data_IF_857886166206
#
_entry.id   IF_857886166206
#
_cell.length_a   1.000
_cell.length_b   1.000
_cell.length_c   1.000
_cell.angle_alpha   90.00
_cell.angle_beta   90.00
_cell.angle_gamma   90.00
#
_symmetry.space_group_name_H-M   'P 1'
#
loop_
_entity.id
_entity.type
_entity.pdbx_description
1 polymer ?
#
# COMPACT_ATOMS: atom_id res chain seq x y z
N UNK A 1 22.66 -14.06 -3.15
CA UNK A 1 21.59 -13.41 -3.56
C UNK A 1 20.43 -13.64 -2.74
N UNK A 2 20.56 -12.40 -1.30
CA UNK A 2 19.65 -12.36 -0.09
C UNK A 2 17.50 -12.35 -0.95
N UNK A 3 17.26 -13.34 0.16
CA UNK A 3 16.26 -14.01 -0.52
C UNK A 3 15.25 -12.42 -0.49
N UNK A 4 14.11 -12.01 -1.23
CA UNK A 4 13.51 -10.81 -1.11
C UNK A 4 12.66 -11.22 0.09
N UNK A 5 12.33 -12.30 0.74
CA UNK A 5 11.62 -12.88 2.30
C UNK A 5 12.74 -12.58 3.29
N UNK A 6 13.36 -13.15 3.08
CA UNK A 6 14.53 -12.71 4.43
C UNK A 6 14.71 -11.18 4.39
N UNK A 7 14.92 -10.37 3.44
CA UNK A 7 15.16 -8.98 3.97
C UNK A 7 13.67 -8.71 3.65
N UNK A 8 11.88 -8.77 3.53
CA UNK A 8 10.61 -8.39 4.13
C UNK A 8 10.30 -8.36 5.28
N UNK A 9 11.18 -9.71 5.90
CA UNK A 9 10.91 -10.47 7.54
C UNK A 9 12.02 -9.22 8.19
N UNK A 10 13.07 -9.08 7.72
CA UNK A 10 13.48 -7.93 9.01
C UNK A 10 13.07 -6.47 8.46
N UNK A 11 12.41 -6.63 7.18
CA UNK A 11 12.21 -5.06 7.27
C UNK A 11 10.49 -4.63 7.89
N UNK A 12 10.01 -5.96 8.13
CA UNK A 12 8.35 -5.90 8.55
C UNK A 12 8.81 -5.89 10.47
N UNK A 13 9.95 -6.42 10.83
CA UNK A 13 10.12 -5.94 12.16
C UNK A 13 9.94 -4.72 12.95
N UNK A 14 10.98 -3.84 11.41
CA UNK A 14 10.98 -2.42 11.99
C UNK A 14 9.70 -1.86 11.37
N UNK A 15 8.92 -2.11 10.77
CA UNK A 15 7.50 -1.27 10.32
C UNK A 15 6.12 -1.64 11.59
N UNK A 16 6.42 -2.51 12.44
CA UNK A 16 5.28 -2.89 13.68
C UNK A 16 5.47 -2.16 14.66
N UNK A 17 6.58 -1.28 14.89
CA UNK A 17 6.53 -0.31 16.06
C UNK A 17 6.13 0.90 15.73
N UNK A 18 6.47 1.48 14.11
CA UNK A 18 6.44 2.47 13.63
C UNK A 18 5.10 2.79 13.24
N UNK A 19 3.81 1.48 12.89
CA UNK A 19 2.34 1.20 12.92
C UNK A 19 1.24 1.39 13.95
N UNK A 20 2.10 1.40 15.38
CA UNK A 20 0.85 0.99 16.29
C UNK A 20 0.77 2.67 16.50
N UNK A 21 1.79 3.73 16.82
CA UNK A 21 0.70 5.51 17.29
C UNK A 21 0.00 5.74 16.29
N UNK A 22 -0.35 5.48 15.14
CA UNK A 22 -1.12 6.30 14.31
C UNK A 22 -2.62 6.08 14.09
N UNK A 23 -2.73 4.67 14.55
CA UNK A 23 -4.50 4.42 14.61
C UNK A 23 -5.16 4.45 15.68
N UNK A 24 -4.82 5.10 16.92
CA UNK A 24 -5.22 5.00 18.32
C UNK A 24 -5.06 6.69 18.73
N UNK A 25 -4.86 7.73 17.99
CA UNK A 25 -5.33 9.09 18.40
C UNK A 25 -6.38 9.12 17.36
N UNK A 26 -7.64 9.52 18.07
CA UNK A 26 -8.88 9.96 17.27
C UNK A 26 -8.58 11.05 16.72
N UNK A 27 -7.86 11.18 15.52
CA UNK A 27 -8.22 12.40 14.37
C UNK A 27 -9.63 12.95 14.94
N UNK A 28 -9.99 14.23 15.48
CA UNK A 28 -11.39 14.68 15.40
C UNK A 28 -11.68 14.64 13.84
N UNK A 29 -12.58 13.82 13.45
CA UNK A 29 -13.37 13.47 12.31
C UNK A 29 -14.69 14.42 12.21
N UNK A 30 -14.37 15.74 11.63
CA UNK A 30 -15.48 16.17 10.76
C UNK A 30 -16.19 15.35 9.76
N UNK A 31 -16.97 14.44 10.24
CA UNK A 31 -18.06 14.24 9.10
C UNK A 31 -18.44 13.07 8.87
N UNK A 32 -17.68 11.88 9.05
CA UNK A 32 -18.22 10.27 8.73
C UNK A 32 -18.50 9.51 10.00
N UNK A 33 -19.56 9.15 10.73
CA UNK A 33 -19.12 8.10 11.26
C UNK A 33 -18.69 6.72 11.15
N UNK A 34 -18.02 5.86 12.27
CA UNK A 34 -17.63 4.63 11.79
C UNK A 34 -18.68 3.95 11.26
N UNK A 35 -17.89 3.20 10.12
CA UNK A 35 -19.07 2.00 9.80
C UNK A 35 -19.09 0.76 10.47
N UNK A 36 -19.58 1.22 12.08
CA UNK A 36 -19.95 0.08 12.70
C UNK A 36 -21.23 -0.70 12.44
N UNK A 37 -21.16 -2.06 11.78
CA UNK A 37 -22.25 -3.07 11.63
C UNK A 37 -22.58 -4.06 12.61
N UNK A 38 -23.48 -3.73 13.33
CA UNK A 38 -24.25 -4.62 13.95
C UNK A 38 -23.96 -6.31 14.02
N UNK A 39 -23.30 -6.85 14.55
CA UNK A 39 -22.97 -8.05 14.32
C UNK A 39 -22.80 -9.42 15.50
N UNK A 40 -21.71 -10.36 15.02
CA UNK A 40 -21.62 -11.22 15.76
C UNK A 40 -20.15 -11.53 16.67
N UNK A 41 -19.37 -10.28 17.15
CA UNK A 41 -18.39 -10.08 17.81
C UNK A 41 -18.32 -10.51 18.75
N UNK A 42 -17.01 -10.25 19.71
CA UNK A 42 -17.04 -11.20 21.01
C UNK A 42 -17.23 -9.47 21.86
N UNK A 43 -16.57 -8.05 21.30
CA UNK A 43 -16.70 -7.43 22.10
C UNK A 43 -17.87 -6.28 22.43
N UNK A 44 -18.13 -6.30 23.39
CA UNK A 44 -19.55 -5.71 23.81
C UNK A 44 -19.74 -4.10 23.70
N UNK A 45 -20.52 -4.01 23.04
CA UNK A 45 -20.60 -2.19 22.63
C UNK A 45 -21.54 -1.74 23.39
N UNK A 46 -23.53 -2.28 23.21
CA UNK A 46 -24.31 -1.44 23.90
C UNK A 46 -25.31 -2.49 24.53
N UNK A 47 -26.56 -1.97 25.19
CA UNK A 47 -27.86 -2.63 25.53
C UNK A 47 -28.70 -1.75 24.67
N UNK A 48 -29.51 -2.91 24.06
CA UNK A 48 -31.06 -2.34 23.42
C UNK A 48 -32.08 -2.86 23.79
N UNK A 49 -33.10 -2.48 23.67
CA UNK A 49 -34.34 -3.01 24.21
C UNK A 49 -34.54 -4.89 23.71
N UNK A 50 -34.93 -5.54 24.17
CA UNK A 50 -35.38 -7.16 23.52
C UNK A 50 -36.44 -6.72 22.62
N UNK A 51 -36.36 -7.45 21.38
CA UNK A 51 -37.71 -7.24 20.65
C UNK A 51 -38.39 -8.99 20.12
N UNK A 52 -39.62 -8.73 19.69
CA UNK A 52 -39.75 -10.06 19.09
C UNK A 52 -39.14 -11.26 17.71
N UNK A 53 -38.41 -12.15 18.15
CA UNK A 53 -37.34 -12.52 17.40
C UNK A 53 -35.83 -12.77 17.69
N UNK A 54 -35.38 -11.87 18.73
CA UNK A 54 -34.18 -11.78 19.55
C UNK A 54 -33.78 -12.98 20.19
N UNK A 55 -32.70 -13.83 19.74
CA UNK A 55 -32.14 -15.17 20.88
C UNK A 55 -32.33 -14.48 22.32
N UNK A 56 -32.99 -15.15 22.78
CA UNK A 56 -33.55 -14.73 24.74
C UNK A 56 -32.02 -15.34 25.53
N UNK A 57 -31.01 -15.92 24.37
CA UNK A 57 -29.80 -16.52 25.80
C UNK A 57 -29.01 -15.21 25.28
N UNK A 58 -29.12 -14.30 24.75
CA UNK A 58 -28.60 -13.03 24.54
C UNK A 58 -29.21 -12.02 25.45
N UNK A 59 -30.63 -12.10 26.38
CA UNK A 59 -30.73 -10.89 27.77
C UNK A 59 -30.08 -10.82 28.50
N UNK A 60 -29.76 -9.53 28.71
CA UNK A 60 -28.48 -9.33 30.02
C UNK A 60 -29.27 -8.88 31.49
N UNK A 61 -29.80 -10.17 31.57
CA UNK A 61 -30.42 -9.99 32.98
C UNK A 61 -30.30 -9.00 33.84
N UNK A 62 -29.00 -8.58 34.18
CA UNK A 62 -28.59 -8.18 35.27
C UNK A 62 -28.94 -6.46 35.05
N UNK A 63 -28.41 -6.16 33.46
CA UNK A 63 -28.48 -4.96 32.77
C UNK A 63 -30.15 -4.87 32.95
N UNK A 64 -31.29 -5.80 32.73
CA UNK A 64 -32.84 -5.75 32.73
C UNK A 64 -33.56 -5.64 33.58
N UNK A 65 -32.86 -6.19 35.20
CA UNK A 65 -32.90 -5.52 36.06
C UNK A 65 -33.02 -3.99 36.43
N UNK A 66 -31.88 -3.43 36.42
CA UNK A 66 -31.50 -2.17 36.88
C UNK A 66 -32.59 -1.21 36.12
N UNK A 67 -32.70 -1.32 34.62
CA UNK A 67 -33.47 -1.07 33.76
C UNK A 67 -35.18 -1.22 33.64
N UNK A 68 -35.52 -2.13 34.18
CA UNK A 68 -36.63 -2.22 34.22
C UNK A 68 -37.43 -2.51 33.09
N UNK A 69 -36.17 -2.91 32.31
CA UNK A 69 -37.24 -3.64 30.90
C UNK A 69 -36.11 -4.29 30.02
N UNK A 70 -36.25 -5.68 29.49
CA UNK A 70 -35.58 -7.02 28.82
C UNK A 70 -34.15 -5.49 27.52
N UNK A 71 -33.46 -6.53 28.05
CA UNK A 71 -32.41 -5.48 27.42
C UNK A 71 -30.98 -6.63 26.61
N UNK A 72 -31.04 -6.59 25.50
CA UNK A 72 -29.84 -7.64 24.69
C UNK A 72 -28.63 -6.93 25.01
N UNK A 73 -27.38 -7.93 25.08
CA UNK A 73 -26.09 -6.96 24.34
C UNK A 73 -26.26 -7.18 23.13
N UNK A 74 -25.71 -6.25 22.67
CA UNK A 74 -25.11 -6.04 21.18
C UNK A 74 -23.61 -6.07 21.27
N UNK A 75 -23.16 -6.85 20.54
CA UNK A 75 -21.85 -7.08 20.24
C UNK A 75 -21.28 -6.39 18.96
N UNK A 76 -20.14 -5.84 18.96
CA UNK A 76 -19.48 -5.41 17.93
C UNK A 76 -18.66 -6.20 16.99
N UNK A 77 -19.28 -6.25 15.25
CA UNK A 77 -19.22 -7.26 14.50
C UNK A 77 -17.51 -6.14 13.99
N UNK A 78 -16.80 -6.51 14.74
CA UNK A 78 -14.74 -6.62 14.19
C UNK A 78 -15.35 -6.96 12.67
N UNK A 79 -15.37 -5.65 11.91
CA UNK A 79 -14.85 -6.10 10.89
C UNK A 79 -13.59 -6.12 10.20
N UNK A 80 -12.77 -7.02 9.75
CA UNK A 80 -11.69 -7.07 9.07
C UNK A 80 -11.20 -6.07 8.49
N UNK A 81 -10.29 -5.13 9.08
CA UNK A 81 -9.50 -4.64 7.98
C UNK A 81 -8.80 -4.87 7.31
N UNK A 82 -8.76 -4.15 5.80
CA UNK A 82 -8.26 -4.66 4.73
C UNK A 82 -7.32 -3.53 4.19
N UNK A 83 -6.35 -4.45 3.08
CA UNK A 83 -5.04 -3.98 2.74
C UNK A 83 -4.73 -4.50 1.51
N UNK A 84 -4.85 -3.72 0.24
CA UNK A 84 -4.30 -3.77 -0.99
C UNK A 84 -2.55 -3.46 -0.87
N UNK A 85 -2.13 -4.07 -1.54
CA UNK A 85 -0.85 -4.18 -1.98
C UNK A 85 -0.69 -4.07 -3.42
N UNK A 86 -0.50 -2.94 -3.76
CA UNK A 86 -0.24 -2.61 -5.62
C UNK A 86 1.32 -2.40 -6.10
N UNK A 87 1.70 -3.57 -7.04
CA UNK A 87 3.85 -3.36 -7.21
C UNK A 87 3.46 -3.47 -8.89
N UNK A 88 3.75 -2.25 -9.28
CA UNK A 88 4.25 -2.35 -10.63
C UNK A 88 5.18 -3.18 -11.64
N UNK A 89 4.99 -3.71 -12.39
CA UNK A 89 4.93 -4.86 -13.12
C UNK A 89 5.54 -4.57 -14.36
N UNK A 90 6.00 -3.48 -14.67
CA UNK A 90 6.51 -2.47 -16.21
C UNK A 90 7.98 -3.32 -16.48
N UNK A 91 8.38 -2.96 -17.28
CA UNK A 91 9.62 -3.76 -17.64
C UNK A 91 10.93 -2.80 -16.82
N UNK A 92 10.05 -1.04 -17.00
CA UNK A 92 10.97 0.19 -16.62
C UNK A 92 11.52 -0.24 -14.65
N UNK A 93 10.22 -1.29 -13.81
CA UNK A 93 10.95 -1.59 -12.89
C UNK A 93 12.26 -2.69 -12.31
N UNK A 94 12.54 -2.97 -13.77
CA UNK A 94 14.01 -3.75 -14.40
C UNK A 94 15.02 -3.32 -14.11
N UNK A 95 15.18 -1.56 -14.39
CA UNK A 95 15.89 -0.97 -14.35
C UNK A 95 17.24 -0.52 -13.35
N UNK A 96 18.30 -1.38 -13.37
CA UNK A 96 19.33 -0.37 -12.06
C UNK A 96 20.77 -0.51 -12.58
N UNK A 97 21.04 0.31 -11.71
CA UNK A 97 22.77 0.52 -11.95
C UNK A 97 23.71 0.46 -10.50
N UNK A 98 22.49 -0.40 -9.60
CA UNK A 98 22.75 -1.17 -8.21
C UNK A 98 22.70 -2.46 -8.41
N UNK A 99 23.06 -3.13 -6.61
CA UNK A 99 22.92 -4.46 -7.12
C UNK A 99 21.23 -4.79 -6.60
N UNK A 100 20.27 -3.70 -6.42
CA UNK A 100 18.88 -4.06 -6.46
C UNK A 100 17.79 -3.57 -7.34
N UNK A 101 17.28 -3.93 -8.37
CA UNK A 101 16.28 -3.60 -9.11
C UNK A 101 15.06 -2.72 -8.52
N UNK A 102 14.31 -1.94 -9.07
CA UNK A 102 13.93 -1.28 -8.18
C UNK A 102 12.37 -2.26 -8.30
N UNK A 103 12.35 -3.31 -9.01
CA UNK A 103 11.54 -4.35 -9.21
C UNK A 103 11.75 -4.95 -7.42
N UNK A 104 13.03 -5.78 -7.05
CA UNK A 104 12.97 -5.99 -6.12
C UNK A 104 12.61 -5.47 -4.81
N UNK A 105 13.20 -3.92 -4.71
CA UNK A 105 12.46 -3.10 -3.53
C UNK A 105 11.06 -3.19 -3.66
N UNK A 106 10.67 -2.97 -4.63
CA UNK A 106 8.60 -2.70 -4.72
C UNK A 106 8.52 -4.68 -4.33
N UNK A 107 9.11 -5.62 -4.69
CA UNK A 107 8.46 -6.92 -4.01
C UNK A 107 8.88 -6.78 -2.40
N UNK A 108 10.10 -6.61 -1.91
CA UNK A 108 10.08 -6.54 -0.66
C UNK A 108 9.13 -5.52 0.52
N UNK A 109 9.30 -4.74 -0.05
CA UNK A 109 8.36 -3.79 0.55
C UNK A 109 6.80 -4.08 0.82
N UNK A 110 6.34 -4.26 -0.26
CA UNK A 110 4.49 -5.09 -0.55
C UNK A 110 4.89 -6.03 0.30
N UNK A 111 5.62 -7.33 0.58
CA UNK A 111 5.77 -8.28 1.63
C UNK A 111 5.69 -8.17 2.98
N UNK A 112 6.78 -6.81 2.87
CA UNK A 112 6.96 -6.58 4.61
C UNK A 112 6.15 -5.82 5.20
N UNK A 113 4.95 -5.04 4.49
CA UNK A 113 4.04 -4.75 4.93
C UNK A 113 3.13 -5.26 5.05
N UNK A 114 2.36 -6.49 4.14
CA UNK A 114 1.82 -7.26 4.25
C UNK A 114 1.81 -7.93 5.06
N UNK A 115 3.11 -8.76 5.50
CA UNK A 115 3.32 -9.47 6.43
C UNK A 115 3.32 -8.96 8.09
N UNK A 116 3.24 -7.41 8.11
CA UNK A 116 3.46 -6.77 9.41
C UNK A 116 2.19 -6.15 9.57
N UNK A 117 1.41 -6.43 8.62
CA UNK A 117 -0.12 -6.42 8.89
C UNK A 117 -1.23 -7.54 9.24
N UNK A 118 -0.16 -8.62 8.05
CA UNK A 118 -0.86 -10.62 8.66
C UNK A 118 -0.67 -10.39 10.41
N UNK A 119 0.95 -10.62 10.72
CA UNK A 119 1.13 -10.76 12.10
C UNK A 119 -0.26 -9.86 13.13
N UNK A 120 -0.33 -8.60 12.54
CA UNK A 120 -1.67 -8.39 13.92
C UNK A 120 -3.23 -8.75 13.69
N UNK A 121 -3.18 -10.07 13.05
CA UNK A 121 -4.42 -10.72 13.38
C UNK A 121 -5.54 -10.52 12.20
N UNK A 122 -6.03 -9.06 12.28
CA UNK A 122 -7.53 -9.22 11.81
C UNK A 122 -7.21 -8.64 10.28
N UNK A 123 -6.29 -8.65 9.92
CA UNK A 123 -6.17 -8.07 8.09
C UNK A 123 -6.61 -9.27 7.33
N UNK A 124 -7.30 -8.66 6.16
CA UNK A 124 -7.68 -9.16 5.22
C UNK A 124 -6.66 -8.57 3.88
N UNK A 125 -5.62 -9.44 3.41
CA UNK A 125 -4.62 -8.72 2.06
C UNK A 125 -5.28 -9.13 0.92
N UNK A 126 -5.24 -7.88 0.12
CA UNK A 126 -5.50 -8.45 -1.59
C UNK A 126 -3.70 -7.82 -1.80
N UNK A 127 -3.17 -8.80 -3.05
CA UNK A 127 -2.46 -8.38 -3.45
C UNK A 127 -2.47 -8.29 -5.13
N UNK A 128 -2.48 -7.22 -5.77
CA UNK A 128 -2.51 -6.75 -7.10
C UNK A 128 -3.68 -7.10 -7.42
N UNK A 129 -4.91 -6.21 -7.05
CA UNK A 129 -6.16 -6.72 -7.17
C UNK A 129 -7.38 -7.44 -6.88
N UNK A 130 -6.30 -8.61 -6.57
CA UNK A 130 -6.99 -10.06 -6.47
C UNK A 130 -7.80 -9.80 -5.05
N UNK A 131 -8.65 -11.02 -4.80
CA UNK A 131 -9.04 -11.18 -3.18
C UNK A 131 -8.74 -10.59 -2.09
N UNK A 132 -9.34 -10.29 -1.50
CA UNK A 132 -8.55 -9.63 -0.16
C UNK A 132 -8.95 -11.16 0.33
N UNK A 133 -7.68 -11.75 1.39
CA UNK A 133 -7.62 -12.87 2.26
C UNK A 133 -6.87 -12.83 3.39
N UNK A 134 -6.55 -13.71 4.08
CA UNK A 134 -5.94 -14.35 5.14
C UNK A 134 -4.28 -14.93 4.63
N UNK A 135 -3.66 -14.10 5.29
CA UNK A 135 -2.12 -15.30 5.00
C UNK A 135 -1.72 -15.67 6.53
N UNK A 136 -1.31 -16.41 6.53
CA UNK A 136 -0.76 -17.32 7.53
C UNK A 136 0.62 -17.54 7.32
N UNK A 137 1.10 -17.50 6.07
CA UNK A 137 2.85 -17.56 5.69
C UNK A 137 3.49 -16.90 4.55
N UNK A 138 4.52 -15.99 5.33
CA UNK A 138 4.79 -15.15 3.83
C UNK A 138 5.56 -15.63 2.57
N UNK A 139 5.33 -16.89 2.79
CA UNK A 139 6.00 -17.45 1.19
C UNK A 139 4.63 -17.77 0.03
N UNK A 140 3.63 -18.31 1.27
CA UNK A 140 2.00 -18.03 0.56
C UNK A 140 1.92 -16.77 -0.17
N UNK A 141 2.01 -15.54 0.67
CA UNK A 141 2.02 -14.04 0.28
C UNK A 141 3.13 -13.76 -0.96
N UNK A 142 4.38 -14.30 -0.83
CA UNK A 142 5.35 -14.19 -1.97
C UNK A 142 4.95 -14.75 -3.65
N UNK A 143 4.20 -15.97 -3.26
CA UNK A 143 4.21 -17.02 -4.34
C UNK A 143 2.96 -16.32 -5.50
N UNK A 144 2.13 -15.54 -4.39
CA UNK A 144 0.72 -14.67 -4.50
C UNK A 144 1.24 -13.01 -5.61
N UNK A 145 2.16 -12.70 -4.65
CA UNK A 145 2.50 -11.56 -5.40
C UNK A 145 3.28 -11.98 -6.70
N UNK A 146 3.82 -13.15 -7.35
CA UNK A 146 4.55 -13.04 -8.57
C UNK A 146 3.26 -13.35 -9.48
N UNK A 147 2.33 -13.47 -9.03
CA UNK A 147 0.73 -14.55 -9.99
C UNK A 147 0.48 -13.20 -11.18
N UNK A 148 1.10 -12.10 -11.31
CA UNK A 148 0.49 -10.48 -11.29
C UNK A 148 -0.19 -10.77 -12.42
N UNK A 149 -1.04 -9.88 -12.25
CA UNK A 149 -1.95 -8.83 -13.09
C UNK A 149 -1.34 -7.57 -13.68
N UNK A 150 -1.66 -7.22 -14.87
CA UNK A 150 -1.04 -5.47 -15.25
C UNK A 150 -2.23 -4.59 -14.42
N UNK A 151 -2.23 -3.54 -13.75
CA UNK A 151 -3.09 -2.47 -13.22
C UNK A 151 -3.98 -2.07 -13.98
N UNK A 152 -3.95 -2.64 -15.80
CA UNK A 152 -4.78 -1.71 -17.06
C UNK A 152 -6.01 -3.03 -16.81
N UNK A 153 -6.14 -3.54 -15.96
CA UNK A 153 -7.49 -4.63 -16.27
C UNK A 153 -8.41 -3.60 -14.99
N UNK A 154 -8.17 -2.81 -14.49
CA UNK A 154 -9.96 -2.54 -13.69
C UNK A 154 -9.54 -1.39 -12.55
N UNK A 155 -10.27 -1.23 -11.51
CA UNK A 155 -9.72 -0.87 -10.33
C UNK A 155 -9.41 -1.61 -9.55
N UNK A 156 -8.59 -1.51 -8.45
CA UNK A 156 -8.41 -1.76 -7.55
C UNK A 156 -9.51 -1.94 -6.55
N UNK A 157 -10.06 -2.93 -5.23
CA UNK A 157 -10.87 -3.56 -4.86
C UNK A 157 -10.77 -2.18 -3.44
N UNK A 158 -12.05 -1.76 -3.40
CA UNK A 158 -11.83 -1.26 -2.09
C UNK A 158 -11.13 -1.73 -0.66
N UNK A 159 -10.60 -0.55 -0.34
CA UNK A 159 -9.72 -0.91 1.14
C UNK A 159 -9.82 0.09 1.91
N UNK A 160 -9.10 -0.17 3.35
CA UNK A 160 -9.05 0.39 4.02
C UNK A 160 -7.97 1.34 4.02
N UNK A 161 -6.49 0.15 3.49
CA UNK A 161 -5.35 1.17 3.11
C UNK A 161 -5.06 0.68 1.75
N UNK A 162 -4.21 0.77 1.27
CA UNK A 162 -3.52 0.72 0.12
C UNK A 162 -1.95 1.41 -0.04
N UNK A 163 -1.00 0.43 -0.33
CA UNK A 163 0.21 0.47 -0.60
C UNK A 163 0.29 0.53 -1.97
N UNK A 164 0.98 1.12 -2.85
CA UNK A 164 1.31 1.45 -4.35
C UNK A 164 2.47 1.31 -4.22
N UNK A 165 3.58 0.83 -5.03
CA UNK A 165 5.22 0.39 -5.33
C UNK A 165 5.28 0.51 -6.55
N UNK A 166 5.98 1.44 -7.11
CA UNK A 166 6.17 1.81 -9.23
C UNK A 166 7.06 2.92 -8.80
N UNK A 167 7.60 3.44 -9.82
CA UNK A 167 8.77 3.95 -10.14
C UNK A 167 8.27 4.98 -10.54
N UNK A 168 6.30 4.89 -10.87
CA UNK A 168 5.55 5.82 -11.22
C UNK A 168 5.64 7.17 -12.86
N UNK A 169 6.90 6.04 -13.58
CA UNK A 169 7.57 6.85 -14.86
C UNK A 169 6.21 6.80 -15.79
N UNK A 170 5.32 7.34 -15.71
CA UNK A 170 3.57 7.07 -16.68
C UNK A 170 3.53 8.64 -17.15
N UNK A 171 2.69 9.04 -18.00
CA UNK A 171 2.25 10.12 -18.43
C UNK A 171 1.60 10.67 -17.39
N UNK A 172 1.35 12.02 -17.40
CA UNK A 172 0.68 12.37 -16.29
C UNK A 172 -0.55 12.16 -15.95
N UNK A 173 -1.56 11.92 -17.72
CA UNK A 173 -3.13 11.69 -17.71
C UNK A 173 -3.61 10.42 -16.94
N UNK A 174 -2.30 9.22 -17.56
CA UNK A 174 -2.27 8.33 -17.10
C UNK A 174 -2.12 7.78 -15.27
N UNK A 175 -1.14 8.24 -14.66
CA UNK A 175 -1.34 8.95 -13.04
C UNK A 175 -2.49 9.60 -12.94
N UNK A 176 -2.87 10.24 -13.41
CA UNK A 176 -4.24 11.03 -13.06
C UNK A 176 -5.74 9.84 -13.02
N UNK A 177 -5.62 9.15 -13.76
CA UNK A 177 -6.69 7.93 -14.52
C UNK A 177 -6.46 7.17 -13.24
N UNK A 178 -5.08 6.37 -12.79
CA UNK A 178 -4.95 5.63 -12.45
C UNK A 178 -5.30 5.78 -10.99
N UNK A 179 -5.22 7.19 -9.90
CA UNK A 179 -5.25 7.57 -9.19
C UNK A 179 -6.61 7.77 -8.71
N UNK A 180 -7.52 7.93 -9.75
CA UNK A 180 -8.72 7.78 -9.99
C UNK A 180 -9.63 6.74 -9.66
N UNK A 181 -8.92 5.39 -10.10
CA UNK A 181 -9.28 4.11 -9.54
C UNK A 181 -9.34 3.61 -8.34
N UNK A 182 -8.70 4.10 -7.56
CA UNK A 182 -8.54 4.03 -5.86
C UNK A 182 -9.37 4.19 -5.17
N UNK A 183 -10.03 3.79 -4.16
CA UNK A 183 -11.06 3.70 -3.32
C UNK A 183 -10.22 2.96 -2.05
N UNK A 184 -9.61 4.07 -1.06
CA UNK A 184 -9.07 3.82 -0.04
C UNK A 184 -9.16 5.59 1.13
N UNK A 185 -9.20 4.90 2.30
CA UNK A 185 -9.11 5.81 3.21
C UNK A 185 -7.69 6.44 3.57
N UNK A 186 -6.52 5.84 3.56
CA UNK A 186 -5.40 5.57 3.48
C UNK A 186 -4.42 5.05 2.22
N UNK A 187 -3.51 5.87 1.92
CA UNK A 187 -3.05 6.00 0.93
C UNK A 187 -1.42 5.86 0.67
N UNK A 188 -0.65 4.88 0.79
CA UNK A 188 0.82 5.25 0.61
C UNK A 188 1.31 4.87 -0.46
N UNK A 189 1.94 5.79 -0.93
CA UNK A 189 2.50 5.84 -2.73
C UNK A 189 4.26 5.62 -2.22
N UNK A 190 4.67 4.70 -2.57
CA UNK A 190 6.39 4.86 -2.53
C UNK A 190 6.80 4.28 -4.07
N UNK A 191 7.32 5.51 -4.22
CA UNK A 191 8.02 5.96 -5.59
C UNK A 191 10.05 5.39 -5.65
N UNK A 192 9.75 3.96 -6.29
CA UNK A 192 11.00 3.25 -6.35
C UNK A 192 11.73 4.29 -7.60
N UNK A 193 13.14 4.41 -7.37
CA UNK A 193 14.44 5.21 -8.27
C UNK A 193 15.55 4.58 -8.46
N UNK A 194 16.12 4.52 -9.23
CA UNK A 194 17.41 4.11 -9.40
C UNK A 194 18.36 5.74 -9.10
N UNK A 195 19.69 5.48 -8.44
CA UNK A 195 20.34 6.90 -8.56
C UNK A 195 20.70 7.56 -9.68
N UNK A 196 21.04 6.72 -11.25
CA UNK A 196 20.98 7.11 -12.13
C UNK A 196 19.91 7.88 -12.61
N UNK A 197 18.82 7.54 -12.68
CA UNK A 197 17.63 8.33 -12.83
C UNK A 197 17.52 9.92 -12.33
N UNK A 198 18.28 9.93 -11.07
CA UNK A 198 17.85 10.89 -10.45
C UNK A 198 19.58 12.01 -11.02
N UNK A 199 20.14 11.49 -10.64
CA UNK A 199 22.25 12.09 -11.14
C UNK A 199 22.32 12.01 -12.44
N UNK A 200 21.76 11.23 -13.78
CA UNK A 200 21.82 11.41 -14.84
C UNK A 200 23.60 11.40 -14.91
N UNK A 201 24.14 10.43 -14.74
CA UNK A 201 25.57 10.13 -14.77
C UNK A 201 26.27 10.14 -16.15
N UNK A 202 25.53 10.03 -17.12
CA UNK A 202 25.96 9.51 -18.50
C UNK A 202 27.07 10.86 -19.05
N UNK A 203 27.66 10.52 -19.59
CA UNK A 203 28.57 10.95 -20.72
C UNK A 203 28.93 10.30 -22.11
N UNK A 204 29.56 11.81 -23.03
CA UNK A 204 29.53 11.23 -24.32
C UNK A 204 28.45 10.32 -25.37
N UNK A 205 28.84 9.61 -26.12
CA UNK A 205 27.87 9.06 -26.95
C UNK A 205 27.44 7.71 -26.35
N UNK A 206 26.00 8.00 -26.46
CA UNK A 206 25.39 6.43 -25.95
C UNK A 206 23.63 6.20 -26.01
N UNK A 207 23.88 5.08 -26.13
CA UNK A 207 22.75 4.55 -26.87
C UNK A 207 21.50 3.92 -25.59
N UNK A 208 20.59 4.67 -25.59
CA UNK A 208 19.44 4.63 -24.74
C UNK A 208 18.39 3.50 -24.77
N UNK A 209 17.78 2.76 -24.09
CA UNK A 209 17.35 1.51 -24.89
C UNK A 209 15.84 1.59 -24.15
N UNK A 210 14.75 1.67 -24.68
CA UNK A 210 13.21 1.29 -24.14
C UNK A 210 13.72 0.23 -23.45
N UNK A 211 12.81 0.14 -21.89
CA UNK A 211 12.51 -0.87 -21.71
C UNK A 211 10.92 -1.27 -21.91
N UNK A 212 10.08 -0.31 -22.33
CA UNK A 212 8.82 -0.79 -22.80
C UNK A 212 8.60 -1.08 -24.15
N UNK A 213 9.61 -1.18 -24.85
CA UNK A 213 9.72 -1.58 -26.48
C UNK A 213 9.28 -0.72 -27.48
N UNK A 214 9.66 0.39 -26.69
CA UNK A 214 9.38 2.01 -27.78
C UNK A 214 11.08 2.26 -28.62
N UNK A 215 12.08 1.17 -28.58
CA UNK A 215 13.11 0.98 -29.24
C UNK A 215 14.64 1.84 -29.10
N UNK A 216 15.47 1.90 -29.15
CA UNK A 216 16.67 2.60 -29.18
C UNK A 216 17.20 4.20 -29.55
N UNK A 217 17.33 4.92 -28.24
CA UNK A 217 17.81 6.33 -28.94
C UNK A 217 19.43 6.32 -29.13
N UNK A 218 19.86 6.62 -29.74
CA UNK A 218 21.46 7.21 -29.63
C UNK A 218 21.20 8.59 -29.87
N UNK A 219 21.86 9.32 -28.34
CA UNK A 219 22.69 10.64 -28.04
C UNK A 219 23.98 10.72 -28.20
N UNK A 220 24.41 11.56 -28.64
CA UNK A 220 26.19 11.86 -29.33
C UNK A 220 26.46 12.35 -28.19
N UNK A 221 25.66 13.37 -27.31
CA UNK A 221 26.17 14.03 -25.86
C UNK A 221 25.13 13.96 -24.95
N UNK A 222 25.57 12.96 -23.96
CA UNK A 222 24.69 12.45 -22.89
C UNK A 222 24.78 13.75 -21.82
N UNK A 223 25.98 13.58 -21.69
CA UNK A 223 26.09 14.91 -20.98
C UNK A 223 25.42 16.75 -21.17
N UNK A 224 25.54 16.99 -22.37
CA UNK A 224 24.49 18.43 -22.73
C UNK A 224 22.90 18.04 -22.11
N UNK A 225 22.52 17.09 -22.31
CA UNK A 225 21.32 16.59 -21.67
C UNK A 225 20.70 16.42 -20.44
N UNK A 226 21.60 16.38 -19.33
CA UNK A 226 21.88 16.20 -18.15
C UNK A 226 20.90 17.34 -17.40
N UNK A 227 21.05 18.50 -17.48
CA UNK A 227 19.87 19.93 -17.63
C UNK A 227 18.70 19.33 -17.76
N UNK A 228 18.40 19.60 -18.86
CA UNK A 228 16.78 19.37 -19.46
C UNK A 228 16.44 18.33 -18.45
N UNK A 229 17.13 16.90 -18.61
CA UNK A 229 16.61 15.54 -18.08
C UNK A 229 16.36 15.64 -16.56
N UNK A 230 17.13 16.12 -15.95
CA UNK A 230 16.79 16.47 -14.58
C UNK A 230 15.71 17.36 -13.71
N UNK A 231 15.60 18.01 -14.93
CA UNK A 231 14.25 19.57 -14.89
C UNK A 231 13.10 18.72 -15.19
N UNK A 232 12.85 17.76 -15.95
CA UNK A 232 12.21 17.09 -16.36
C UNK A 232 11.49 16.15 -15.14
N UNK A 233 12.54 15.21 -14.56
CA UNK A 233 12.13 14.30 -13.39
C UNK A 233 11.78 15.23 -12.45
N UNK A 234 12.22 16.06 -12.12
CA UNK A 234 11.81 16.76 -10.84
C UNK A 234 10.23 17.35 -10.85
N UNK A 235 10.20 17.83 -12.44
CA UNK A 235 8.56 18.28 -13.09
C UNK A 235 7.95 17.03 -12.62
N UNK A 236 7.80 15.90 -13.03
CA UNK A 236 7.37 14.64 -12.74
C UNK A 236 7.04 14.09 -11.88
N UNK A 237 8.49 14.46 -10.51
CA UNK A 237 8.06 14.08 -9.27
C UNK A 237 6.86 15.04 -8.56
N UNK A 238 7.11 16.09 -9.03
CA UNK A 238 6.13 17.46 -8.24
C UNK A 238 4.98 17.41 -8.94
N UNK A 239 4.32 16.52 -10.09
CA UNK A 239 3.53 16.27 -10.53
C UNK A 239 3.12 15.28 -9.88
N UNK A 240 3.54 14.36 -9.67
CA UNK A 240 3.02 13.24 -8.83
C UNK A 240 2.59 13.05 -7.79
N UNK A 241 3.36 14.28 -6.92
CA UNK A 241 3.43 14.81 -5.20
C UNK A 241 1.74 15.87 -5.38
N UNK A 242 1.61 16.44 -6.45
CA UNK A 242 0.29 17.49 -6.56
C UNK A 242 -0.89 16.48 -6.90
N UNK A 243 -0.60 15.87 -7.14
CA UNK A 243 -2.00 14.53 -7.64
C UNK A 243 -2.34 13.51 -6.12
N UNK A 244 -1.34 13.75 -5.25
CA UNK A 244 -1.13 12.57 -4.18
C UNK A 244 -1.75 13.69 -3.26
N UNK A 245 -1.62 14.79 -3.18
CA UNK A 245 -1.63 15.85 -1.61
C UNK A 245 -2.77 16.12 -1.87
N UNK A 246 -3.60 16.29 -2.55
CA UNK A 246 -4.90 16.92 -1.99
C UNK A 246 -5.96 15.64 -2.02
N UNK A 247 -5.59 14.40 -2.11
CA UNK A 247 -6.17 13.28 -1.39
C UNK A 247 -5.80 12.88 0.02
N UNK A 248 -4.64 13.72 0.34
CA UNK A 248 -4.39 13.43 1.80
C UNK A 248 -3.27 12.27 1.63
N UNK A 249 -2.78 11.38 0.66
CA UNK A 249 -1.95 10.40 0.23
C UNK A 249 -0.66 11.05 0.70
N UNK A 250 0.59 9.51 1.25
CA UNK A 250 1.49 10.09 1.62
C UNK A 250 2.44 9.69 0.32
N UNK A 251 3.03 10.43 0.09
CA UNK A 251 4.41 10.11 -1.28
C UNK A 251 5.55 10.19 -0.66
N UNK A 252 6.50 8.97 -0.44
CA UNK A 252 7.60 8.56 -0.27
C UNK A 252 8.93 8.02 -1.21
N UNK A 253 10.07 8.77 -1.15
CA UNK A 253 10.88 7.97 -2.27
C UNK A 253 11.63 7.39 -1.75
N UNK A 254 12.14 5.68 -2.06
CA UNK A 254 12.85 5.11 -1.96
C UNK A 254 13.87 4.70 -3.09
N UNK A 255 15.27 4.79 -3.08
CA UNK A 255 16.10 4.13 -3.60
C UNK A 255 16.57 2.60 -3.77
N UNK A 256 17.36 2.39 -4.90
CA UNK A 256 17.71 1.52 -4.73
C UNK A 256 19.37 1.20 -4.74
N UNK A 257 19.46 1.83 -4.08
CA UNK A 257 21.12 1.78 -4.04
C UNK A 257 21.49 1.16 -2.39
N UNK A 258 20.61 0.87 -1.14
CA UNK A 258 20.77 0.19 0.20
C UNK A 258 19.96 -0.41 0.20
N UNK A 259 19.99 -1.05 1.31
CA UNK A 259 18.77 -2.13 1.47
C UNK A 259 17.51 -1.34 2.39
N UNK A 260 15.92 -1.57 1.99
CA UNK A 260 15.21 -0.66 2.50
C UNK A 260 15.45 -0.06 4.54
N UNK A 261 15.89 -1.85 5.06
CA UNK A 261 15.67 -1.41 6.46
C UNK A 261 16.44 -0.22 7.24
N UNK A 262 17.90 0.36 6.05
CA UNK A 262 18.81 1.66 6.34
C UNK A 262 17.99 2.68 5.80
N UNK A 263 16.74 2.79 5.09
CA UNK A 263 16.11 3.70 4.58
C UNK A 263 15.13 4.28 5.89
N UNK A 264 14.64 3.36 6.45
CA UNK A 264 13.23 4.04 7.61
C UNK A 264 13.62 3.90 9.27
N UNK A 265 14.79 3.72 9.62
CA UNK A 265 15.65 3.95 10.59
C UNK A 265 15.99 5.47 10.58
#
# INVERSE_FOLDING_TARGET
MISRVAEALALSDLLIPAFMPLSHQPRPWQGAAPRQRRGRGTEFWQFRPYTAGDDAARIAWRASARYRQPLTKEHEDAVPSSLTLWVDRRPTMGFTTTARTKQHQADVMALAWGWAMARQGDWLISLQGGPHQRYHDILAMEQDLDKQVLFSQGPLPPADKVLLCSDFLYPQETLAALFSLIRADDVQVCMLYDPAEVSFPYQGPIRFRDLAGGGDCLVEDAQALRTSYQARYAEHTRALEALALPRGWLVTRYSTEGPLTEMLG
#
